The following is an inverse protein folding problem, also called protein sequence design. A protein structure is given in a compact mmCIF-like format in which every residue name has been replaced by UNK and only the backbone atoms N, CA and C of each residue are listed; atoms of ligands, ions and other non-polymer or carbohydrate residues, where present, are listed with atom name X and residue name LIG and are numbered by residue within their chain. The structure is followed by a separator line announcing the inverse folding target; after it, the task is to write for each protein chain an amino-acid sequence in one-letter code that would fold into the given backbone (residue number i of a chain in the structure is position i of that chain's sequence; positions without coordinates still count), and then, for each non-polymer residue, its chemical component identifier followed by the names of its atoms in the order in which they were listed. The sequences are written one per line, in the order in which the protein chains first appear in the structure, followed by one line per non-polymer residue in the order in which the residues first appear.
data_IF_870297417829
#
_entry.id   IF_870297417829
#
_cell.length_a   1.000
_cell.length_b   1.000
_cell.length_c   1.000
_cell.angle_alpha   90.00
_cell.angle_beta   90.00
_cell.angle_gamma   90.00
#
_symmetry.space_group_name_H-M   'P 1'
#
loop_
_entity.id
_entity.type
_entity.pdbx_description
1 polymer ?
#
# COMPACT_ATOMS: atom_id res chain seq x y z
N UNK A 1 -6.28 3.46 47.10
CA UNK A 1 -4.41 2.93 46.56
C UNK A 1 -4.24 4.07 45.15
N UNK A 2 -3.17 5.30 45.63
CA UNK A 2 -3.17 6.22 45.11
C UNK A 2 -1.88 6.15 43.63
N UNK A 3 -2.69 6.35 42.48
CA UNK A 3 -1.64 6.34 41.16
C UNK A 3 -0.52 7.57 41.62
N UNK A 4 0.79 7.49 41.05
CA UNK A 4 1.68 8.55 41.17
C UNK A 4 1.48 8.66 40.00
N UNK A 5 1.56 9.88 39.01
CA UNK A 5 1.55 10.86 38.23
C UNK A 5 3.19 11.35 37.94
N UNK A 6 4.14 10.70 36.74
CA UNK A 6 5.12 10.97 36.51
C UNK A 6 5.50 11.69 35.28
N UNK A 7 5.74 13.54 35.52
CA UNK A 7 5.47 13.88 34.57
C UNK A 7 7.31 14.20 34.19
N UNK A 8 7.47 14.36 33.45
CA UNK A 8 8.99 15.06 32.47
C UNK A 8 9.39 14.44 31.19
N UNK A 9 10.24 15.16 30.41
CA UNK A 9 10.53 16.83 30.56
C UNK A 9 10.44 17.06 29.05
N UNK A 10 10.35 18.31 28.27
CA UNK A 10 10.89 19.21 26.87
C UNK A 10 12.22 18.96 26.97
N UNK A 11 12.56 18.92 25.78
CA UNK A 11 14.38 19.64 25.55
C UNK A 11 14.12 20.05 24.14
N UNK A 12 14.05 21.56 23.96
CA UNK A 12 13.94 22.07 22.87
C UNK A 12 15.91 21.96 22.15
N UNK A 13 16.10 21.74 21.51
CA UNK A 13 17.48 22.04 20.67
C UNK A 13 16.96 23.47 19.10
N UNK A 14 17.59 24.66 19.42
CA UNK A 14 17.73 25.01 18.48
C UNK A 14 19.24 25.02 17.61
N UNK A 15 19.13 25.61 16.69
CA UNK A 15 20.66 25.53 16.19
C UNK A 15 20.26 26.03 14.62
N UNK A 16 21.11 27.38 14.73
CA UNK A 16 21.25 28.69 14.41
C UNK A 16 21.73 28.38 12.27
N UNK A 17 20.86 29.61 11.73
CA UNK A 17 21.67 29.53 10.18
C UNK A 17 23.04 29.93 10.21
N UNK A 18 23.66 29.48 9.10
CA UNK A 18 24.54 30.45 8.77
C UNK A 18 24.32 30.08 6.78
N UNK A 19 24.31 31.65 6.27
CA UNK A 19 24.65 31.71 4.92
C UNK A 19 25.31 32.24 3.90
N UNK A 20 25.60 32.25 3.44
CA UNK A 20 26.70 32.48 2.34
C UNK A 20 26.40 32.90 0.89
N UNK A 21 25.94 33.85 0.71
CA UNK A 21 25.86 34.56 -0.54
C UNK A 21 27.06 34.51 -1.39
N UNK A 22 26.99 33.77 -2.98
CA UNK A 22 28.40 34.44 -3.72
C UNK A 22 27.64 34.94 -4.87
N UNK A 23 27.97 35.88 -5.25
CA UNK A 23 27.73 36.32 -6.41
C UNK A 23 29.15 36.41 -8.17
N UNK A 24 28.78 35.82 -8.71
CA UNK A 24 30.10 35.85 -9.82
C UNK A 24 28.95 35.55 -11.12
N UNK A 25 28.59 37.11 -11.19
CA UNK A 25 28.51 37.20 -13.16
C UNK A 25 30.05 37.01 -13.70
N UNK A 26 30.37 36.50 -14.96
CA UNK A 26 30.96 36.76 -16.24
C UNK A 26 30.99 36.03 -17.14
N UNK A 27 30.57 36.82 -18.48
CA UNK A 27 29.98 36.81 -19.81
C UNK A 27 30.97 35.97 -20.14
N UNK A 28 30.88 34.93 -21.08
CA UNK A 28 31.62 34.62 -22.29
C UNK A 28 30.41 34.04 -23.22
N UNK A 29 30.32 34.08 -24.68
CA UNK A 29 29.64 33.73 -25.80
C UNK A 29 30.85 32.69 -26.32
N UNK A 30 30.54 31.03 -26.60
CA UNK A 30 30.54 30.16 -27.36
C UNK A 30 29.17 29.61 -27.89
N UNK A 31 28.86 29.40 -29.15
CA UNK A 31 28.27 28.83 -29.88
C UNK A 31 28.67 27.40 -29.68
N UNK A 32 27.41 26.21 -29.13
CA UNK A 32 27.68 25.09 -29.71
C UNK A 32 26.31 24.01 -29.62
N UNK A 33 26.11 23.67 -30.99
CA UNK A 33 24.99 22.80 -31.36
C UNK A 33 23.98 21.98 -30.41
N UNK A 34 23.15 22.27 -30.35
CA UNK A 34 22.25 21.33 -29.27
C UNK A 34 22.18 20.07 -29.98
N UNK A 35 22.76 19.38 -29.65
CA UNK A 35 22.69 17.42 -29.54
C UNK A 35 21.42 17.69 -29.00
N UNK A 36 20.18 16.90 -29.79
CA UNK A 36 18.74 16.29 -29.65
C UNK A 36 18.99 15.42 -28.82
N UNK A 37 19.60 14.80 -27.54
CA UNK A 37 19.36 13.91 -26.27
C UNK A 37 17.87 13.69 -26.77
N UNK A 38 17.35 12.75 -27.40
CA UNK A 38 15.96 12.20 -27.03
C UNK A 38 15.55 11.54 -25.60
N UNK A 39 15.59 12.94 -24.67
CA UNK A 39 15.00 12.57 -23.60
C UNK A 39 13.29 11.10 -23.15
N UNK A 40 13.58 10.71 -22.76
CA UNK A 40 12.46 9.67 -22.68
C UNK A 40 11.70 10.49 -22.24
N UNK A 41 10.29 10.15 -21.96
CA UNK A 41 9.23 11.60 -21.24
C UNK A 41 9.25 11.10 -19.95
N UNK A 42 9.66 11.74 -18.99
CA UNK A 42 9.50 11.65 -18.14
C UNK A 42 8.14 11.76 -17.66
N UNK A 43 7.65 10.56 -16.96
CA UNK A 43 6.30 10.47 -16.32
C UNK A 43 6.26 11.41 -15.30
N UNK A 44 5.31 12.27 -15.22
CA UNK A 44 4.96 13.40 -14.01
C UNK A 44 4.77 11.98 -12.75
N UNK A 45 5.25 12.80 -11.59
CA UNK A 45 5.45 12.23 -10.51
C UNK A 45 3.73 11.68 -10.31
N UNK A 46 3.66 10.74 -9.98
CA UNK A 46 2.03 10.30 -9.42
C UNK A 46 1.25 10.91 -8.16
N UNK A 47 0.65 12.06 -7.90
CA UNK A 47 -0.18 12.26 -6.64
C UNK A 47 -1.49 12.04 -6.12
N UNK A 48 -2.03 11.20 -7.45
CA UNK A 48 -3.37 10.43 -6.73
C UNK A 48 -2.84 9.00 -6.89
N UNK A 49 -2.78 8.02 -5.89
CA UNK A 49 -2.77 6.70 -5.96
C UNK A 49 -3.90 5.74 -5.84
N UNK A 50 -5.42 6.51 -5.60
CA UNK A 50 -6.41 6.13 -5.86
C UNK A 50 -6.75 5.48 -6.93
N UNK A 51 -6.11 5.84 -8.51
CA UNK A 51 -6.24 5.29 -9.96
C UNK A 51 -5.76 3.75 -9.51
N UNK A 52 -5.25 3.00 -8.64
CA UNK A 52 -3.96 1.68 -8.66
C UNK A 52 -5.09 0.82 -8.07
N UNK A 53 -6.19 1.61 -7.12
CA UNK A 53 -7.49 0.65 -6.49
C UNK A 53 -8.15 -0.21 -7.84
N UNK A 54 -8.81 -1.42 -7.68
CA UNK A 54 -9.55 -1.92 -8.35
C UNK A 54 -11.29 -1.57 -8.31
N UNK A 55 -11.91 -1.73 -8.95
CA UNK A 55 -13.71 -1.58 -8.66
C UNK A 55 -14.41 -1.79 -8.10
N UNK A 56 -15.34 -2.02 -7.76
CA UNK A 56 -16.51 -2.73 -7.20
C UNK A 56 -16.75 -3.92 -8.36
N UNK A 57 -16.71 -3.43 -9.45
CA UNK A 57 -17.19 -4.48 -11.12
C UNK A 57 -16.27 -5.54 -10.95
N UNK A 58 -15.04 -5.44 -10.14
CA UNK A 58 -13.66 -6.17 -10.72
C UNK A 58 -13.97 -7.10 -9.68
N UNK A 59 -14.70 -7.52 -9.12
CA UNK A 59 -15.30 -8.33 -7.73
C UNK A 59 -15.76 -8.90 -8.44
N UNK A 60 -15.80 -10.32 -8.73
CA UNK A 60 -16.32 -11.44 -8.83
C UNK A 60 -17.46 -11.82 -8.36
N UNK A 61 -18.39 -11.92 -7.21
CA UNK A 61 -18.45 -12.33 -6.17
C UNK A 61 -20.43 -12.63 -6.11
N UNK A 62 -21.05 -13.85 -6.02
CA UNK A 62 -22.44 -13.86 -5.97
C UNK A 62 -23.23 -12.69 -5.43
N UNK A 63 -22.65 -12.05 -4.60
CA UNK A 63 -23.04 -10.75 -4.18
C UNK A 63 -22.55 -9.73 -4.32
N UNK A 64 -23.23 -8.61 -4.89
CA UNK A 64 -22.54 -7.54 -5.42
C UNK A 64 -21.83 -7.02 -4.48
N UNK A 65 -20.42 -6.48 -4.53
CA UNK A 65 -20.29 -5.30 -3.42
C UNK A 65 -20.33 -4.10 -3.89
N UNK A 66 -19.90 -3.45 -3.07
CA UNK A 66 -20.33 -1.85 -2.87
C UNK A 66 -18.83 -1.21 -2.67
N UNK A 67 -18.51 0.10 -3.58
CA UNK A 67 -16.88 0.94 -3.00
C UNK A 67 -17.52 1.37 -1.93
N UNK A 68 -17.28 1.93 -0.66
CA UNK A 68 -16.81 3.25 0.11
C UNK A 68 -15.48 4.12 -0.64
N UNK A 69 -16.10 5.38 -0.18
CA UNK A 69 -14.85 6.24 -0.13
C UNK A 69 -13.33 5.79 -0.74
N UNK A 70 -12.82 6.26 -1.56
CA UNK A 70 -11.32 5.63 -1.66
C UNK A 70 -10.62 7.01 -0.56
N UNK A 71 -9.88 6.24 0.38
CA UNK A 71 -8.60 7.13 1.09
C UNK A 71 -7.33 7.49 0.36
N UNK A 72 -6.86 8.77 0.17
CA UNK A 72 -5.71 9.01 -0.67
C UNK A 72 -4.54 9.10 1.01
N UNK A 73 -3.55 8.49 0.51
CA UNK A 73 -2.14 8.51 1.85
C UNK A 73 -2.53 7.98 3.13
N UNK A 74 -3.40 6.90 3.05
CA UNK A 74 -3.72 6.20 4.06
C UNK A 74 -2.24 5.65 5.70
N UNK A 75 -2.75 6.31 6.38
CA UNK A 75 -1.80 6.78 7.58
C UNK A 75 -0.66 7.95 7.31
N UNK A 76 -0.83 8.80 6.36
CA UNK A 76 -0.06 9.59 5.75
C UNK A 76 1.29 9.20 5.26
N UNK A 77 0.85 7.69 4.53
CA UNK A 77 2.01 7.15 3.48
C UNK A 77 1.93 7.51 2.31
N UNK A 78 2.38 7.57 1.27
CA UNK A 78 2.13 7.27 -0.01
C UNK A 78 1.29 6.25 -0.24
N UNK A 79 0.27 6.20 -0.72
CA UNK A 79 -0.93 5.19 -1.30
C UNK A 79 -2.07 5.62 -1.53
N UNK A 80 -3.28 4.57 -1.12
CA UNK A 80 -4.27 4.89 -1.35
C UNK A 80 -5.06 3.42 -0.53
N UNK A 81 -6.28 3.74 -0.43
CA UNK A 81 -6.92 2.38 0.32
C UNK A 81 -8.66 2.71 0.23
N UNK A 82 -9.53 1.67 -0.39
CA UNK A 82 -10.68 1.56 -0.04
C UNK A 82 -11.07 0.00 0.47
N UNK A 83 -12.49 0.51 0.54
CA UNK A 83 -13.13 -1.11 1.66
C UNK A 83 -14.57 -1.11 0.92
N UNK A 84 -14.59 -2.67 0.37
CA UNK A 84 -15.68 -3.18 -0.39
C UNK A 84 -16.73 -3.84 0.66
N UNK A 85 -17.74 -3.53 0.66
CA UNK A 85 -18.48 -4.38 1.56
C UNK A 85 -20.16 -4.86 0.68
N UNK A 86 -19.96 -6.05 0.61
CA UNK A 86 -21.61 -6.82 0.31
C UNK A 86 -23.09 -6.15 0.74
N UNK A 87 -23.97 -6.60 -0.19
CA UNK A 87 -25.11 -5.85 0.03
C UNK A 87 -25.81 -6.41 1.42
N UNK A 88 -25.42 -7.29 3.05
CA UNK A 88 -25.42 -7.56 3.96
C UNK A 88 -24.98 -7.31 4.91
N UNK A 89 -23.55 -6.76 4.49
CA UNK A 89 -22.10 -6.13 5.42
C UNK A 89 -21.97 -6.94 6.10
N UNK A 90 -21.77 -8.28 5.55
CA UNK A 90 -21.27 -9.87 6.35
C UNK A 90 -19.81 -10.04 5.85
N UNK A 91 -19.58 -9.63 4.49
CA UNK A 91 -18.48 -9.81 4.14
C UNK A 91 -17.83 -8.06 3.53
N UNK A 92 -16.61 -8.19 4.47
CA UNK A 92 -15.48 -7.06 3.46
C UNK A 92 -14.46 -7.45 3.06
N UNK A 93 -14.12 -6.49 2.15
CA UNK A 93 -12.65 -6.31 1.24
C UNK A 93 -11.90 -5.17 1.69
N UNK A 94 -10.55 -4.89 2.15
CA UNK A 94 -10.15 -4.17 2.69
C UNK A 94 -8.96 -3.99 1.24
N UNK A 95 -8.89 -3.09 0.42
CA UNK A 95 -7.78 -3.10 -0.56
C UNK A 95 -7.06 -1.64 -0.20
N UNK A 96 -5.85 -2.07 0.21
CA UNK A 96 -5.04 -0.97 0.46
C UNK A 96 -3.16 -1.23 0.19
N UNK A 97 -3.23 -0.22 -0.82
CA UNK A 97 -2.00 0.34 -1.52
C UNK A 97 -0.51 1.01 -0.80
N UNK A 98 0.71 0.95 -0.83
CA UNK A 98 1.59 1.90 0.13
C UNK A 98 2.65 1.59 -1.56
N UNK A 99 3.09 3.26 -1.81
CA UNK A 99 3.78 2.97 -2.60
C UNK A 99 5.11 3.79 -1.66
N UNK A 100 6.47 2.83 -1.68
CA UNK A 100 7.79 2.98 -1.34
C UNK A 100 8.62 3.71 -2.02
N UNK A 101 9.37 4.17 -1.65
CA UNK A 101 10.59 4.97 -2.35
C UNK A 101 11.33 4.18 -3.43
N UNK A 102 11.16 2.86 -2.62
CA UNK A 102 12.78 1.99 -3.94
C UNK A 102 12.34 0.99 -3.63
N UNK A 103 12.60 0.07 -3.98
CA UNK A 103 12.99 -1.85 -3.69
C UNK A 103 12.91 -2.44 -2.52
N UNK A 104 14.10 -1.73 -1.89
CA UNK A 104 14.45 -2.20 -0.79
C UNK A 104 13.54 -2.00 0.69
N UNK A 105 13.06 -0.77 0.25
CA UNK A 105 12.23 -0.47 1.19
C UNK A 105 10.28 -1.08 0.96
N UNK A 106 10.49 -1.48 0.06
CA UNK A 106 8.85 -2.00 -0.24
C UNK A 106 9.35 -3.81 0.03
N UNK A 107 10.39 -4.71 0.20
CA UNK A 107 10.75 -5.51 0.70
C UNK A 107 10.43 -5.49 1.99
N UNK A 108 11.03 -4.25 2.80
CA UNK A 108 11.08 -4.39 4.24
C UNK A 108 9.69 -4.16 4.83
N UNK A 109 9.31 -3.22 4.16
CA UNK A 109 7.34 -3.42 4.60
C UNK A 109 6.78 -4.66 4.14
N UNK A 110 7.02 -5.43 2.86
CA UNK A 110 6.60 -6.31 2.78
C UNK A 110 6.57 -7.68 3.97
N UNK A 111 7.79 -7.76 4.34
CA UNK A 111 8.33 -9.27 5.13
C UNK A 111 7.66 -8.44 6.16
N UNK A 112 7.87 -6.97 7.27
CA UNK A 112 7.34 -6.29 8.15
C UNK A 112 5.73 -6.64 8.48
N UNK A 113 4.78 -6.38 7.37
CA UNK A 113 3.38 -6.78 6.85
C UNK A 113 3.34 -8.21 7.16
N UNK A 114 3.78 -9.09 6.30
CA UNK A 114 3.95 -10.73 6.61
C UNK A 114 4.10 -10.97 8.24
N UNK A 115 4.63 -10.50 8.78
CA UNK A 115 5.54 -10.89 9.95
C UNK A 115 4.56 -10.65 10.94
N UNK A 116 3.61 -9.44 10.69
CA UNK A 116 2.38 -9.13 11.53
C UNK A 116 1.21 -9.67 11.60
N UNK A 117 0.89 -10.08 10.44
CA UNK A 117 -0.26 -10.84 9.64
C UNK A 117 -0.24 -12.20 10.25
N UNK A 118 1.12 -13.04 10.26
CA UNK A 118 1.27 -14.25 10.89
C UNK A 118 1.18 -14.54 12.21
N UNK A 119 1.61 -13.26 13.04
CA UNK A 119 1.39 -13.26 14.54
C UNK A 119 -0.44 -12.75 14.83
N UNK A 120 -0.61 -12.21 13.92
CA UNK A 120 -2.04 -11.91 14.54
C UNK A 120 -3.02 -12.60 14.62
N UNK A 121 -2.68 -13.65 13.47
CA UNK A 121 -4.05 -14.96 13.23
C UNK A 121 -3.23 -15.87 13.37
N UNK A 122 -2.00 -16.17 14.13
CA UNK A 122 -1.45 -17.35 14.49
C UNK A 122 -1.15 -18.18 13.44
N UNK A 123 -0.70 -18.04 12.05
CA UNK A 123 -0.72 -19.15 11.07
C UNK A 123 0.28 -18.53 10.26
N UNK A 124 0.43 -19.86 9.45
CA UNK A 124 1.56 -19.32 8.52
C UNK A 124 1.21 -18.85 7.13
N UNK A 125 2.21 -18.46 6.32
CA UNK A 125 1.83 -17.57 5.36
C UNK A 125 1.84 -19.01 4.39
N UNK A 126 1.57 -18.83 3.37
CA UNK A 126 0.91 -20.04 2.13
C UNK A 126 1.30 -18.64 0.55
N UNK A 127 1.93 -19.67 -0.04
CA UNK A 127 2.50 -18.79 -1.69
C UNK A 127 1.12 -18.79 -2.13
N UNK A 128 1.20 -17.29 -2.99
CA UNK A 128 0.00 -17.42 -3.95
C UNK A 128 1.19 -16.54 -5.38
N UNK A 129 -0.05 -17.24 -6.02
CA UNK A 129 0.88 -16.77 -8.19
C UNK A 129 -0.14 -15.09 -7.85
N UNK A 130 0.29 -14.22 -7.38
CA UNK A 130 -0.52 -12.91 -7.49
C UNK A 130 0.91 -11.77 -7.15
N UNK A 131 1.09 -11.30 -8.18
CA UNK A 131 1.97 -10.12 -8.05
C UNK A 131 3.49 -10.48 -7.76
N UNK A 132 4.59 -9.77 -7.24
CA UNK A 132 5.59 -10.01 -6.83
C UNK A 132 5.71 -10.90 -5.20
N UNK A 133 6.34 -12.19 -5.35
CA UNK A 133 6.52 -12.76 -4.20
C UNK A 133 4.97 -12.70 -3.26
N UNK A 134 3.74 -12.94 -3.62
CA UNK A 134 2.77 -13.19 -3.23
C UNK A 134 2.56 -14.14 -2.21
N UNK A 135 1.60 -13.71 -1.22
CA UNK A 135 1.43 -14.95 0.16
C UNK A 135 -0.26 -14.50 0.43
N UNK A 136 -0.34 -15.84 1.06
CA UNK A 136 -1.84 -15.64 1.77
C UNK A 136 -1.52 -15.87 3.07
N UNK A 137 -1.88 -15.39 4.06
CA UNK A 137 -2.13 -15.76 5.65
C UNK A 137 -4.09 -15.97 5.56
N UNK A 138 -4.00 -17.27 6.36
CA UNK A 138 -5.76 -16.79 6.87
C UNK A 138 -6.00 -17.45 8.17
N UNK A 139 -7.12 -17.04 9.18
CA UNK A 139 -7.21 -17.52 10.12
C UNK A 139 -8.20 -16.45 10.73
N UNK A 140 -8.32 -16.59 12.25
CA UNK A 140 -9.05 -16.02 13.31
C UNK A 140 -8.47 -15.02 13.52
N UNK A 141 -8.39 -13.71 14.19
CA UNK A 141 -7.99 -13.29 15.13
C UNK A 141 -8.60 -13.44 16.79
N UNK A 142 -7.16 -12.83 17.77
CA UNK A 142 -7.68 -13.49 18.82
C UNK A 142 -9.36 -13.68 19.53
N UNK A 143 -10.15 -12.51 19.08
CA UNK A 143 -11.22 -12.86 19.61
C UNK A 143 -11.54 -13.13 18.90
N UNK A 144 -11.73 -13.98 18.17
CA UNK A 144 -12.32 -15.30 17.10
C UNK A 144 -13.62 -13.98 16.12
N UNK A 145 -14.00 -13.14 16.25
CA UNK A 145 -15.02 -11.94 15.79
C UNK A 145 -15.36 -12.92 14.47
N UNK A 146 -14.52 -12.61 13.54
CA UNK A 146 -14.68 -12.53 11.96
C UNK A 146 -13.28 -13.77 11.55
N UNK A 147 -13.56 -14.48 10.72
CA UNK A 147 -12.48 -15.10 9.18
C UNK A 147 -11.79 -13.95 8.97
N UNK A 148 -10.60 -14.46 8.80
CA UNK A 148 -10.12 -13.39 7.80
C UNK A 148 -8.94 -13.71 7.04
N UNK A 149 -9.02 -13.71 5.79
CA UNK A 149 -7.55 -13.81 4.94
C UNK A 149 -7.46 -12.79 4.38
N UNK A 150 -6.03 -12.71 4.31
CA UNK A 150 -4.98 -11.48 3.99
C UNK A 150 -4.31 -12.06 2.77
N UNK A 151 -3.92 -11.17 1.53
CA UNK A 151 -3.48 -11.50 0.15
C UNK A 151 -2.16 -10.50 0.49
N UNK A 152 -0.92 -10.70 0.39
CA UNK A 152 -0.17 -9.54 0.50
C UNK A 152 1.17 -9.79 -0.67
N UNK A 153 1.13 -8.51 -1.59
CA UNK A 153 2.18 -9.20 -2.92
C UNK A 153 2.83 -7.56 -3.32
N UNK A 154 3.48 -7.57 -3.76
CA UNK A 154 4.30 -6.20 -4.41
C UNK A 154 4.31 -6.40 -6.08
N UNK A 155 4.62 -4.82 -6.36
CA UNK A 155 4.65 -4.50 -7.78
C UNK A 155 5.60 -3.22 -7.76
N UNK A 156 6.75 -3.73 -8.19
CA UNK A 156 7.62 -2.68 -8.48
C UNK A 156 8.14 -1.91 -6.97
N UNK A 157 7.27 -1.13 -6.84
CA UNK A 157 7.58 0.17 -5.49
C UNK A 157 5.73 -0.20 -4.74
N UNK A 158 5.31 -0.41 -5.38
CA UNK A 158 4.04 -0.66 -4.47
C UNK A 158 3.88 -1.77 -3.93
N UNK A 159 3.35 -1.95 -2.80
CA UNK A 159 2.99 -3.22 -2.08
C UNK A 159 1.48 -2.91 -1.89
N UNK A 160 1.01 -4.32 -2.01
CA UNK A 160 -0.50 -4.32 -2.05
C UNK A 160 -0.86 -5.53 -1.12
N UNK A 161 -2.13 -4.94 0.11
CA UNK A 161 -2.32 -5.71 1.06
C UNK A 161 -3.97 -5.94 0.69
N UNK A 162 -4.95 -7.04 0.49
CA UNK A 162 -6.08 -7.07 0.21
C UNK A 162 -6.50 -8.02 1.59
N UNK A 163 -7.53 -7.42 2.36
CA UNK A 163 -7.90 -8.26 3.36
C UNK A 163 -9.19 -8.45 3.11
N UNK A 164 -9.39 -9.72 3.22
CA UNK A 164 -10.72 -10.39 3.20
C UNK A 164 -11.33 -11.10 4.64
N UNK A 165 -12.38 -10.36 4.83
CA UNK A 165 -13.16 -10.63 6.59
C UNK A 165 -14.70 -11.28 6.02
N UNK A 166 -15.02 -12.04 6.31
CA UNK A 166 -16.05 -12.96 6.72
C UNK A 166 -16.87 -12.98 7.81
N UNK A 167 -17.93 -13.78 7.89
CA UNK A 167 -18.62 -14.39 9.29
C UNK A 167 -17.70 -14.93 10.00
N UNK A 168 -17.36 -15.44 11.64
CA UNK A 168 -16.10 -16.28 12.55
C UNK A 168 -16.23 -17.54 11.93
N UNK A 169 -15.38 -18.37 11.95
CA UNK A 169 -15.22 -19.34 10.73
C UNK A 169 -15.15 -19.48 9.59
N UNK A 170 -15.44 -18.36 8.85
CA UNK A 170 -15.99 -18.35 7.31
C UNK A 170 -14.24 -17.55 6.75
N UNK A 171 -13.44 -18.39 6.21
CA UNK A 171 -12.50 -17.66 5.02
C UNK A 171 -12.53 -17.66 3.93
N UNK A 172 -12.74 -16.40 2.97
CA UNK A 172 -12.14 -16.15 1.36
C UNK A 172 -11.69 -17.61 0.94
N UNK A 173 -12.50 -18.40 -0.46
CA UNK A 173 -12.06 -19.27 -1.31
C UNK A 173 -10.81 -18.95 -1.60
N UNK A 174 -9.91 -19.90 -1.97
CA UNK A 174 -8.93 -19.41 -2.16
C UNK A 174 -8.71 -18.98 -3.76
N UNK A 175 -9.48 -19.45 -4.52
CA UNK A 175 -9.81 -19.32 -5.95
C UNK A 175 -10.37 -17.38 -5.99
N UNK A 176 -11.01 -17.13 -5.44
CA UNK A 176 -12.03 -15.84 -4.98
C UNK A 176 -10.33 -14.91 -4.84
N UNK A 177 -9.49 -15.27 -3.58
CA UNK A 177 -8.53 -14.19 -3.64
C UNK A 177 -7.75 -14.37 -4.28
N UNK A 178 -7.51 -14.80 -5.27
CA UNK A 178 -6.46 -15.45 -6.21
C UNK A 178 -6.95 -14.23 -7.73
N UNK A 179 -8.44 -14.50 -7.30
CA UNK A 179 -9.09 -13.49 -8.22
C UNK A 179 -9.20 -12.18 -8.83
N UNK A 180 -9.36 -11.89 -7.56
CA UNK A 180 -9.55 -10.29 -7.01
C UNK A 180 -7.91 -10.21 -6.94
N UNK A 181 -7.01 -10.61 -6.48
CA UNK A 181 -5.40 -10.41 -6.60
C UNK A 181 -4.92 -10.35 -7.83
N UNK A 182 -5.45 -11.09 -8.66
CA UNK A 182 -5.10 -10.60 -10.13
C UNK A 182 -5.75 -9.29 -10.45
N UNK A 183 -6.26 -9.18 -10.28
CA UNK A 183 -7.18 -7.56 -10.90
C UNK A 183 -6.70 -6.75 -9.99
N UNK A 184 -6.40 -6.50 -8.95
CA UNK A 184 -6.00 -5.86 -8.17
C UNK A 184 -4.00 -5.70 -8.64
N UNK A 185 -3.09 -6.66 -8.92
CA UNK A 185 -1.92 -6.54 -9.79
C UNK A 185 -1.68 -6.00 -11.20
N UNK A 186 -2.98 -6.25 -11.88
CA UNK A 186 -3.23 -5.81 -13.20
C UNK A 186 -3.55 -4.21 -13.54
N UNK A 187 -4.29 -3.93 -11.99
CA UNK A 187 -4.68 -2.54 -12.23
C UNK A 187 -3.15 -1.51 -11.47
N UNK A 188 -2.63 -1.95 -10.60
CA UNK A 188 -1.15 -1.48 -10.21
C UNK A 188 -0.13 -1.50 -11.31
N UNK A 189 -0.08 -2.71 -12.13
CA UNK A 189 0.71 -2.72 -13.54
C UNK A 189 0.76 -1.53 -14.25
N UNK A 190 -0.80 -1.29 -14.60
CA UNK A 190 -1.61 -0.36 -15.52
C UNK A 190 -1.22 0.69 -14.79
N UNK A 191 -1.43 1.27 -13.88
CA UNK A 191 -1.47 2.76 -13.20
C UNK A 191 -0.04 2.75 -12.98
N UNK A 192 1.27 2.00 -12.22
CA UNK A 192 2.35 2.29 -12.64
C UNK A 192 3.52 2.63 -13.89
N UNK A 193 2.12 2.03 -15.19
CA UNK A 193 3.01 2.11 -16.53
C UNK A 193 3.86 0.99 -16.78
N UNK A 194 3.70 0.05 -16.30
CA UNK A 194 4.36 -1.79 -16.05
C UNK A 194 3.78 -2.67 -17.14
#
# INVERSE_FOLDING_TARGET
MRIPQTVMATAAVVTTLVGMSVAGCSSDSKSSTPTSGSGAPTRAPISDYTQLLIKASDINAPDAFTAGPATKNPNGQPGAMVTFTDQDHSHTIIDTIQVLPDAEATATAFDSAKALHRETLRTKALNAEVGVGGVTISGLPQDRSKGVTVLLFTEGTAMVTLEFEGPSFVLAPPEFVTEVGQKQDDAVKKGLGR
#
